data_IF_207857555021
#
_entry.id   IF_207857555021
#
_cell.length_a   1.000
_cell.length_b   1.000
_cell.length_c   1.000
_cell.angle_alpha   90.00
_cell.angle_beta   90.00
_cell.angle_gamma   90.00
#
_symmetry.space_group_name_H-M   'P 1'
#
loop_
_entity.id
_entity.type
_entity.pdbx_description
1 polymer ?
#
# COMPACT_ATOMS: atom_id res chain seq x y z
N UNK A 1 1.28 4.45 4.36
CA UNK A 1 1.16 2.93 3.60
C UNK A 1 1.46 3.45 2.36
N UNK A 2 0.01 3.94 1.92
CA UNK A 2 0.10 4.09 0.33
C UNK A 2 1.13 4.61 -0.83
N UNK A 3 1.31 5.73 -0.16
CA UNK A 3 2.55 6.74 -1.02
C UNK A 3 3.71 6.27 -0.46
N UNK A 4 4.08 5.71 0.58
CA UNK A 4 5.09 4.96 0.32
C UNK A 4 5.42 3.61 -0.54
N UNK A 5 4.73 3.05 -0.41
CA UNK A 5 4.10 1.80 -1.23
C UNK A 5 4.15 2.17 -3.01
N UNK A 6 3.57 3.32 -3.27
CA UNK A 6 3.48 4.12 -4.76
C UNK A 6 5.06 4.50 -4.76
N UNK A 7 5.66 5.20 -4.05
CA UNK A 7 7.33 5.89 -4.49
C UNK A 7 8.45 4.36 -4.45
N UNK A 8 8.31 3.34 -3.93
CA UNK A 8 8.39 1.72 -4.02
C UNK A 8 8.31 1.22 -5.46
N UNK A 9 6.97 1.52 -5.63
CA UNK A 9 6.90 0.93 -7.27
C UNK A 9 7.32 1.54 -8.58
N UNK A 10 7.27 2.69 -8.10
CA UNK A 10 8.14 4.14 -9.31
C UNK A 10 9.67 3.48 -9.22
N UNK A 11 10.47 3.45 -8.28
CA UNK A 11 11.70 2.86 -8.26
C UNK A 11 11.87 1.64 -8.65
N UNK A 12 11.02 0.58 -8.61
CA UNK A 12 11.09 -0.78 -9.26
C UNK A 12 10.89 -0.31 -10.70
N UNK A 13 10.24 0.52 -11.13
CA UNK A 13 10.26 0.83 -12.94
C UNK A 13 8.81 1.14 -13.83
N UNK A 14 7.72 1.03 -12.53
CA UNK A 14 6.50 1.17 -12.72
C UNK A 14 6.04 2.66 -13.05
N UNK A 15 5.62 3.25 -13.47
CA UNK A 15 5.41 4.40 -14.12
C UNK A 15 4.18 5.20 -13.17
N UNK A 16 4.17 6.44 -12.78
CA UNK A 16 3.26 6.46 -11.39
C UNK A 16 1.70 6.27 -11.50
N UNK A 17 1.11 6.39 -12.29
CA UNK A 17 -0.19 6.15 -12.42
C UNK A 17 -0.45 4.73 -11.93
N UNK A 18 0.28 3.64 -12.59
CA UNK A 18 0.75 2.54 -11.99
C UNK A 18 0.61 2.59 -10.38
N UNK A 19 1.81 2.87 -9.85
CA UNK A 19 2.70 2.68 -8.82
C UNK A 19 1.42 3.76 -7.99
N UNK A 20 0.82 4.49 -7.99
CA UNK A 20 -0.40 4.86 -7.31
C UNK A 20 -1.43 3.65 -6.96
N UNK A 21 -2.11 3.63 -7.60
CA UNK A 21 -3.07 2.02 -7.85
C UNK A 21 -2.48 1.03 -7.26
N UNK A 22 -1.10 0.66 -7.68
CA UNK A 22 -0.02 -0.47 -6.78
C UNK A 22 -0.02 0.07 -5.20
N UNK A 23 0.39 1.06 -4.89
CA UNK A 23 0.73 1.57 -3.10
C UNK A 23 -1.18 1.39 -2.54
N UNK A 24 -1.99 2.22 -3.23
CA UNK A 24 -3.31 1.58 -2.29
C UNK A 24 -3.80 0.03 -2.42
N UNK A 25 -3.68 -0.81 -3.32
CA UNK A 25 -4.04 -1.75 -2.95
C UNK A 25 -2.93 -2.52 -1.76
N UNK A 26 -1.50 -2.38 -1.97
CA UNK A 26 -1.08 -2.74 -1.06
C UNK A 26 -0.95 -2.07 0.23
N UNK A 27 -1.46 -0.99 0.28
CA UNK A 27 -2.20 -0.53 1.91
C UNK A 27 -3.63 -1.42 2.12
N UNK A 28 -4.36 -1.05 1.39
CA UNK A 28 -5.21 -2.23 1.37
C UNK A 28 -5.36 -3.33 2.47
N UNK A 29 -4.38 -4.14 1.11
CA UNK A 29 -4.21 -5.64 1.91
C UNK A 29 -3.43 -5.83 3.06
N UNK A 30 -2.52 -4.82 3.46
CA UNK A 30 -1.70 -4.59 4.91
C UNK A 30 -2.82 -4.77 5.91
N UNK A 31 -3.83 -3.47 5.43
CA UNK A 31 -4.90 -3.63 6.46
C UNK A 31 -5.50 -4.36 6.94
N UNK A 32 -6.03 -5.05 5.53
CA UNK A 32 -6.98 -6.31 6.07
C UNK A 32 -6.14 -7.39 6.68
N UNK A 33 -4.79 -7.54 6.57
CA UNK A 33 -4.12 -8.72 7.35
C UNK A 33 -3.92 -8.32 8.78
N UNK A 34 -3.92 -7.48 8.58
CA UNK A 34 -3.59 -6.43 10.20
C UNK A 34 -4.72 -7.30 10.99
N UNK A 35 -6.52 -6.68 10.65
CA UNK A 35 -7.69 -6.88 10.90
C UNK A 35 -8.19 -8.04 10.91
N UNK A 36 -7.15 -9.03 10.44
CA UNK A 36 -8.04 -10.71 10.36
C UNK A 36 -6.95 -10.79 11.71
N UNK A 37 -5.70 -10.57 12.31
CA UNK A 37 -5.02 -11.20 13.05
C UNK A 37 -5.51 -10.73 14.49
N UNK A 38 -5.88 -9.43 14.34
CA UNK A 38 -6.28 -9.12 15.72
C UNK A 38 -7.84 -9.30 15.95
N UNK A 39 -8.78 -10.04 14.65
CA UNK A 39 -10.58 -10.47 15.53
C UNK A 39 -11.46 -9.53 15.17
N UNK A 40 -11.18 -8.38 14.23
CA UNK A 40 -11.55 -7.79 13.86
C UNK A 40 -12.41 -7.60 12.47
N UNK A 41 -11.80 -8.68 11.82
CA UNK A 41 -12.39 -9.47 10.87
C UNK A 41 -12.67 -10.70 10.73
N UNK A 42 -14.20 -11.58 11.06
CA UNK A 42 -14.00 -13.13 11.13
C UNK A 42 -13.59 -13.37 9.43
N UNK A 43 -13.45 -14.36 9.51
CA UNK A 43 -13.83 -15.05 7.79
C UNK A 43 -14.91 -15.67 8.12
N UNK A 44 -15.66 -14.67 7.03
CA UNK A 44 -16.84 -15.42 6.60
C UNK A 44 -17.36 -16.39 6.64
N UNK A 45 -18.12 -17.25 8.00
CA UNK A 45 -18.21 -18.47 7.99
C UNK A 45 -18.88 -19.07 6.69
N UNK A 46 -18.29 -20.16 6.86
CA UNK A 46 -18.76 -21.34 5.58
C UNK A 46 -20.33 -21.24 5.50
N UNK A 47 -20.60 -20.67 4.33
CA UNK A 47 -22.25 -21.14 4.12
C UNK A 47 -22.75 -22.49 4.25
N UNK A 48 -22.97 -22.79 5.39
CA UNK A 48 -24.03 -24.22 5.50
C UNK A 48 -24.29 -24.41 3.94
N UNK A 49 -24.06 -25.64 3.74
CA UNK A 49 -24.29 -26.19 2.36
C UNK A 49 -25.88 -26.14 2.21
N UNK A 50 -26.30 -25.63 1.12
CA UNK A 50 -27.45 -25.48 0.19
C UNK A 50 -27.63 -24.62 -0.94
N UNK A 51 -26.51 -24.96 -2.23
CA UNK A 51 -26.66 -24.24 -2.91
C UNK A 51 -25.42 -25.05 -4.08
N UNK A 52 -25.48 -25.78 -4.34
CA UNK A 52 -23.70 -25.30 -5.43
C UNK A 52 -24.18 -24.69 -6.62
N UNK A 53 -24.03 -23.45 -6.44
CA UNK A 53 -23.24 -22.47 -7.29
C UNK A 53 -21.80 -23.22 -7.66
N UNK A 54 -20.86 -23.67 -8.31
CA UNK A 54 -20.04 -23.84 -8.77
C UNK A 54 -19.38 -22.36 -8.90
N UNK A 55 -18.27 -21.64 -8.27
CA UNK A 55 -17.43 -20.46 -8.07
C UNK A 55 -17.12 -20.42 -9.79
N UNK A 56 -18.15 -19.59 -9.93
CA UNK A 56 -17.57 -19.24 -11.54
C UNK A 56 -15.58 -18.82 -11.34
N UNK A 57 -14.84 -19.70 -12.34
CA UNK A 57 -13.41 -19.44 -12.11
C UNK A 57 -13.15 -17.99 -12.62
N UNK A 58 -13.04 -17.42 -11.53
CA UNK A 58 -12.10 -15.93 -11.14
C UNK A 58 -11.54 -15.76 -12.65
N UNK A 59 -11.20 -14.78 -13.40
CA UNK A 59 -10.70 -14.73 -14.62
C UNK A 59 -9.20 -14.72 -13.76
N UNK A 60 -8.00 -15.75 -14.98
CA UNK A 60 -6.71 -15.21 -14.19
C UNK A 60 -5.93 -13.70 -14.39
N UNK A 61 -6.35 -13.08 -13.10
CA UNK A 61 -5.33 -12.14 -13.50
C UNK A 61 -4.15 -12.06 -13.24
N UNK A 62 -3.59 -10.99 -14.07
CA UNK A 62 -1.83 -11.00 -13.79
C UNK A 62 -1.94 -10.33 -12.11
N UNK A 63 -0.57 -10.71 -11.71
CA UNK A 63 -0.44 -10.02 -10.18
C UNK A 63 0.92 -9.42 -10.46
N UNK A 64 1.13 -8.31 -9.25
CA UNK A 64 2.91 -8.16 -9.49
C UNK A 64 2.91 -7.87 -7.17
N UNK A 65 4.39 -8.13 -7.31
CA UNK A 65 4.68 -8.61 -6.08
C UNK A 65 4.98 -6.84 -5.54
N UNK A 66 5.00 -6.87 -4.71
CA UNK A 66 4.84 -5.16 -3.96
C UNK A 66 5.04 -5.70 -2.52
N UNK A 67 6.48 -4.97 -1.74
CA UNK A 67 6.46 -5.04 -0.40
C UNK A 67 5.85 -6.41 0.29
N UNK A 68 5.95 -7.38 -1.11
CA UNK A 68 5.73 -8.89 0.14
C UNK A 68 4.06 -9.14 -0.34
N UNK A 69 3.05 -8.34 -0.87
CA UNK A 69 2.08 -8.72 -1.28
C UNK A 69 2.02 -9.18 -3.04
N UNK A 70 0.86 -10.02 -3.10
CA UNK A 70 0.62 -9.77 -4.55
C UNK A 70 -0.77 -9.31 -5.00
N UNK A 71 -0.25 -8.30 -5.59
CA UNK A 71 -1.38 -7.31 -5.82
C UNK A 71 -1.54 -8.00 -7.51
N UNK A 72 -3.03 -8.12 -7.41
CA UNK A 72 -3.74 -8.48 -8.06
C UNK A 72 -4.07 -6.99 -9.55
N UNK A 73 -3.56 -7.28 -10.78
CA UNK A 73 -3.60 -6.05 -11.85
C UNK A 73 -4.42 -6.47 -13.09
N UNK A 74 -4.63 -4.91 -14.05
CA UNK A 74 -5.25 -5.36 -14.95
C UNK A 74 -4.63 -4.26 -15.72
N UNK A 75 -4.06 -4.63 -17.08
CA UNK A 75 -3.89 -3.85 -18.04
C UNK A 75 -5.10 -3.16 -18.71
N UNK A 76 -5.12 -1.90 -18.57
CA UNK A 76 -6.07 -1.08 -19.33
C UNK A 76 -5.27 -0.20 -20.57
N UNK A 77 -5.89 0.92 -21.45
CA UNK A 77 -5.41 1.48 -22.55
C UNK A 77 -4.71 2.36 -22.07
N UNK A 78 -4.58 2.76 -20.79
CA UNK A 78 -3.60 4.02 -19.87
C UNK A 78 -2.60 2.89 -19.66
N UNK A 79 -2.46 2.10 -19.29
CA UNK A 79 -1.58 0.91 -18.85
C UNK A 79 -1.82 0.22 -17.52
N UNK A 80 -1.05 0.04 -16.22
CA UNK A 80 -1.29 -1.22 -15.51
C UNK A 80 -1.87 -0.30 -14.61
N UNK A 81 -3.00 -1.15 -14.09
CA UNK A 81 -3.92 -0.81 -12.86
C UNK A 81 -4.03 -1.96 -11.65
N UNK A 82 -4.22 -1.35 -10.71
CA UNK A 82 -4.27 -2.56 -9.27
C UNK A 82 -6.05 -2.38 -9.59
N UNK A 83 -5.98 -3.85 -9.38
CA UNK A 83 -7.65 -4.49 -8.67
C UNK A 83 -7.76 -4.36 -7.56
N UNK A 84 -8.77 -3.37 -7.34
CA UNK A 84 -9.58 -3.24 -6.24
C UNK A 84 -11.14 -3.93 -6.43
N UNK A 85 -12.05 -4.55 -5.28
CA UNK A 85 -13.39 -5.03 -5.62
C UNK A 85 -13.74 -5.60 -7.05
N UNK A 86 -12.96 -5.65 -7.74
CA UNK A 86 -13.31 -6.19 -9.03
C UNK A 86 -13.17 -5.24 -10.23
N UNK A 87 -12.98 -3.86 -9.76
CA UNK A 87 -12.70 -2.89 -10.71
C UNK A 87 -11.11 -2.74 -10.41
N UNK A 88 -10.57 -1.70 -11.92
CA UNK A 88 -9.33 -0.87 -11.81
C UNK A 88 -9.45 0.22 -10.80
N UNK A 89 -8.61 0.61 -10.14
CA UNK A 89 -8.45 1.26 -9.54
C UNK A 89 -7.97 2.69 -10.22
N UNK A 90 -8.85 3.97 -9.75
CA UNK A 90 -8.19 5.34 -10.31
C UNK A 90 -7.52 5.94 -9.96
N UNK A 91 -6.22 6.12 -10.41
CA UNK A 91 -4.80 7.05 -9.97
C UNK A 91 -5.31 8.43 -9.50
N UNK A 92 -6.32 9.00 -10.25
CA UNK A 92 -6.50 9.84 -9.65
C UNK A 92 -7.63 10.20 -8.19
N UNK A 93 -8.05 9.36 -8.44
CA UNK A 93 -8.97 8.91 -6.79
C UNK A 93 -7.70 8.72 -5.89
N UNK A 94 -6.69 7.86 -5.83
CA UNK A 94 -5.44 7.65 -4.93
C UNK A 94 -5.04 9.08 -5.22
N UNK A 95 -4.17 9.87 -6.06
CA UNK A 95 -4.13 11.69 -5.63
C UNK A 95 -4.88 12.53 -4.59
N UNK A 96 -5.84 12.32 -5.10
CA UNK A 96 -7.04 13.10 -3.85
C UNK A 96 -7.51 12.45 -2.34
N UNK A 97 -6.87 11.31 -2.46
CA UNK A 97 -6.59 10.75 -1.25
C UNK A 97 -5.21 11.22 -0.42
N UNK A 98 -4.16 11.13 -0.80
CA UNK A 98 -3.24 11.50 -0.82
C UNK A 98 -3.01 12.84 -0.67
N UNK A 99 -3.57 14.00 -1.13
CA UNK A 99 -4.04 15.33 -0.95
C UNK A 99 -4.45 15.87 -0.14
N UNK A 100 -6.03 15.22 0.24
CA UNK A 100 -6.41 15.10 1.29
C UNK A 100 -5.69 14.77 3.06
N UNK A 101 -5.36 13.52 3.12
CA UNK A 101 -4.49 13.12 4.21
C UNK A 101 -3.29 14.02 4.24
N UNK A 102 -2.88 14.54 3.32
CA UNK A 102 -1.36 15.25 3.98
C UNK A 102 -1.12 16.59 3.60
N UNK A 103 -2.49 17.32 2.66
CA UNK A 103 -2.41 18.06 3.04
C UNK A 103 -1.34 19.15 1.99
N UNK A 104 -0.84 20.32 2.63
CA UNK A 104 0.52 21.36 2.71
C UNK A 104 2.02 20.62 2.70
N UNK A 105 1.50 19.32 3.52
CA UNK A 105 2.53 18.33 3.35
C UNK A 105 3.18 17.21 2.61
N UNK A 106 2.38 17.18 1.85
CA UNK A 106 2.16 16.20 0.93
C UNK A 106 3.68 15.85 -0.14
N UNK A 107 4.21 16.99 -0.36
CA UNK A 107 5.66 17.20 -1.31
C UNK A 107 6.86 17.20 -0.31
N UNK A 108 6.78 17.20 0.69
CA UNK A 108 7.77 17.53 1.96
C UNK A 108 8.02 15.66 2.40
N UNK A 109 6.98 14.87 2.52
CA UNK A 109 6.96 13.98 2.79
C UNK A 109 7.41 12.89 1.26
N UNK A 110 6.84 12.90 1.06
CA UNK A 110 6.83 12.48 -1.02
C UNK A 110 8.29 12.72 -0.96
N UNK A 111 8.90 14.20 -1.06
CA UNK A 111 10.35 14.36 -1.24
C UNK A 111 11.40 13.10 -0.19
N UNK A 112 10.77 13.43 1.17
CA UNK A 112 11.70 12.64 1.84
C UNK A 112 11.47 10.77 1.59
N UNK A 113 10.17 10.95 1.27
CA UNK A 113 10.42 8.79 0.93
C UNK A 113 11.12 8.36 -0.23
N UNK A 114 11.20 9.62 -1.24
CA UNK A 114 11.69 9.60 -2.33
C UNK A 114 13.32 9.33 -2.27
N UNK A 115 13.71 10.21 -1.30
CA UNK A 115 15.14 10.40 -1.19
C UNK A 115 15.68 8.68 -0.58
N UNK A 116 14.77 7.98 0.37
CA UNK A 116 14.85 6.87 1.30
C UNK A 116 14.93 5.88 0.49
N UNK A 117 13.82 5.93 -0.95
CA UNK A 117 13.84 4.61 -1.40
C UNK A 117 15.08 5.44 -2.54
N UNK A 118 15.84 6.26 -3.02
CA UNK A 118 16.94 6.35 -3.76
C UNK A 118 18.17 5.67 -3.29
N UNK A 119 18.22 5.74 -2.29
CA UNK A 119 19.50 5.28 -1.25
C UNK A 119 19.80 3.91 -1.22
N UNK A 120 18.59 3.40 -1.83
CA UNK A 120 18.83 1.65 -1.92
C UNK A 120 18.53 1.76 -3.60
N UNK A 121 19.88 0.28 -4.24
CA UNK A 121 19.10 0.22 -5.44
C UNK A 121 17.67 -0.52 -5.43
N UNK A 122 17.23 -0.71 -6.61
CA UNK A 122 15.99 -1.25 -6.50
C UNK A 122 15.42 -2.85 -6.34
N UNK A 123 16.87 -3.83 -6.14
CA UNK A 123 16.92 -4.64 -6.38
C UNK A 123 16.39 -5.17 -4.08
N UNK A 124 17.61 -4.26 -3.70
CA UNK A 124 17.36 -3.91 -2.00
C UNK A 124 16.22 -3.99 -1.59
N UNK A 125 15.52 -2.52 -2.24
CA UNK A 125 14.39 -1.80 -1.45
C UNK A 125 13.62 -3.17 -1.84
N UNK A 126 13.42 -3.38 -2.87
CA UNK A 126 12.33 -4.59 -2.88
C UNK A 126 11.78 -5.50 -1.41
N UNK A 127 13.18 -5.50 -0.79
CA UNK A 127 13.63 -6.69 0.61
C UNK A 127 12.95 -5.88 1.61
N UNK A 128 13.71 -5.11 1.42
CA UNK A 128 13.67 -3.64 2.52
C UNK A 128 12.58 -2.94 2.87
N UNK A 129 11.55 -2.90 2.03
CA UNK A 129 10.61 -1.69 1.89
C UNK A 129 9.88 -1.95 3.26
N UNK A 130 9.02 -2.86 3.00
CA UNK A 130 8.39 -3.35 4.61
C UNK A 130 8.88 -3.02 5.75
N UNK A 131 9.83 -3.50 6.06
CA UNK A 131 10.91 -3.24 7.56
C UNK A 131 10.77 -1.41 7.52
N UNK A 132 11.32 -0.66 6.04
CA UNK A 132 11.94 0.41 6.48
C UNK A 132 10.29 0.96 6.65
N UNK A 133 9.43 1.16 6.38
CA UNK A 133 7.93 1.04 6.32
C UNK A 133 7.58 1.04 8.03
N UNK A 134 8.16 0.09 8.48
CA UNK A 134 7.67 -0.61 9.99
C UNK A 134 8.47 0.61 10.96
N UNK A 135 9.73 1.03 10.44
CA UNK A 135 10.53 1.87 11.35
C UNK A 135 9.99 3.36 11.26
N UNK A 136 9.21 4.43 10.18
CA UNK A 136 8.58 4.82 10.32
C UNK A 136 7.13 5.34 10.10
N UNK A 137 6.58 4.33 10.13
CA UNK A 137 5.11 4.17 10.21
C UNK A 137 4.21 5.44 11.48
N UNK A 138 3.67 6.32 11.66
CA UNK A 138 2.65 7.14 12.47
C UNK A 138 2.83 5.77 13.69
N UNK A 139 2.69 5.92 14.23
CA UNK A 139 2.60 5.64 15.72
C UNK A 139 0.89 6.18 16.27
N UNK A 140 0.34 4.77 16.39
CA UNK A 140 -1.23 5.45 17.17
C UNK A 140 -0.90 5.72 18.83
N UNK A 141 -1.00 6.72 19.57
CA UNK A 141 -1.24 7.04 20.86
C UNK A 141 -1.94 6.21 21.73
N UNK A 142 -1.20 5.41 22.64
CA UNK A 142 -1.53 4.82 23.72
C UNK A 142 -2.94 5.22 24.18
N UNK A 143 -3.95 4.41 24.07
CA UNK A 143 -5.51 4.67 24.50
C UNK A 143 -6.37 5.04 23.57
N UNK A 144 -5.79 5.52 22.51
CA UNK A 144 -6.61 5.82 21.13
C UNK A 144 -7.26 4.59 21.24
N UNK A 145 -9.10 4.74 20.83
CA UNK A 145 -9.56 3.50 20.55
C UNK A 145 -10.59 3.28 19.68
N UNK A 146 -10.55 3.10 18.04
CA UNK A 146 -11.65 3.24 17.53
C UNK A 146 -10.91 3.53 15.33
N UNK A 147 -11.86 3.41 15.22
CA UNK A 147 -11.34 3.80 13.22
C UNK A 147 -11.05 5.06 12.97
N UNK A 148 -10.14 5.31 12.69
CA UNK A 148 -9.65 6.97 11.97
C UNK A 148 -8.72 7.53 13.32
N UNK A 149 -7.92 6.47 14.15
CA UNK A 149 -6.96 6.91 15.21
C UNK A 149 -6.11 7.41 14.40
N UNK A 150 -5.46 8.69 14.05
CA UNK A 150 -4.70 8.94 13.08
C UNK A 150 -3.02 9.58 13.98
N UNK A 151 -2.68 8.77 13.22
CA UNK A 151 -0.81 8.95 13.88
C UNK A 151 -0.89 10.03 12.86
N UNK A 152 0.48 10.98 13.64
CA UNK A 152 1.43 11.93 12.92
C UNK A 152 2.87 11.52 12.17
N UNK A 153 3.04 11.54 10.84
CA UNK A 153 4.21 11.21 10.56
C UNK A 153 4.71 11.80 10.85
N UNK A 154 5.92 10.89 11.22
CA UNK A 154 7.76 12.13 11.87
C UNK A 154 8.42 12.22 10.76
N UNK A 155 8.55 13.12 9.74
CA UNK A 155 9.39 13.38 8.72
C UNK A 155 11.09 13.22 9.51
N UNK A 156 11.70 13.32 10.71
CA UNK A 156 12.96 13.16 10.96
C UNK A 156 12.83 11.72 11.31
N UNK A 157 11.99 11.10 11.59
CA UNK A 157 11.97 9.35 10.97
C UNK A 157 12.92 8.52 10.12
N UNK A 158 11.86 9.53 9.15
CA UNK A 158 12.23 9.43 7.69
C UNK A 158 13.43 9.33 7.23
N UNK A 159 14.20 10.51 7.41
CA UNK A 159 15.54 11.27 7.43
C UNK A 159 16.18 10.35 7.92
N UNK A 160 16.42 9.42 9.23
CA UNK A 160 17.26 9.13 10.26
C UNK A 160 17.40 7.86 9.89
N UNK A 161 16.67 6.82 9.07
CA UNK A 161 16.10 5.62 7.88
C UNK A 161 17.12 5.91 7.03
N UNK A 162 17.11 7.18 6.26
CA UNK A 162 18.52 7.33 4.80
C UNK A 162 19.83 7.27 5.67
N UNK A 163 19.55 8.07 7.03
CA UNK A 163 21.25 8.19 7.32
C UNK A 163 21.64 6.58 8.20
N UNK A 164 21.11 6.12 8.68
CA UNK A 164 21.50 5.07 9.51
C UNK A 164 22.09 4.05 8.32
N UNK A 165 21.95 3.95 7.39
CA UNK A 165 22.51 2.87 5.93
C UNK A 165 23.13 3.43 4.98
N UNK A 166 23.21 4.67 4.70
CA UNK A 166 24.59 5.45 3.87
C UNK A 166 25.77 5.12 4.58
#
# INVERSE_FOLDING_TARGET
>A
MTLWAAIVAERLGHDRASALTLGKAVAGLNAQSKGRRLGIFEPAAPLKMGAKKEPAAKPKRDVVYLMGREVPVQKTKDGLRAVGKERAESPASVERYLQQKFGAHLSDVERAMRALAESYPPESLEKVAYPLYEEFRPEIPAGTRGWGAKGELDLAKIRRAHYKRA
#
